data_IF_743228652209
#
_entry.id   IF_743228652209
#
_cell.length_a   1.000
_cell.length_b   1.000
_cell.length_c   1.000
_cell.angle_alpha   90.00
_cell.angle_beta   90.00
_cell.angle_gamma   90.00
#
_symmetry.space_group_name_H-M   'P 1'
#
loop_
_entity.id
_entity.type
_entity.pdbx_description
1 polymer ?
#
# COMPACT_ATOMS: atom_id res chain seq x y z
N UNK A 1 -11.40 -10.74 32.20
CA UNK A 1 -11.67 -11.92 31.10
C UNK A 1 -10.79 -12.46 29.85
N UNK A 2 -10.44 -13.39 29.62
CA UNK A 2 -9.46 -13.54 29.07
C UNK A 2 -10.22 -13.25 27.68
N UNK A 3 -9.80 -12.29 27.09
CA UNK A 3 -10.39 -12.29 25.51
C UNK A 3 -9.17 -13.52 24.43
N UNK A 4 -9.81 -14.74 24.38
CA UNK A 4 -8.45 -15.62 23.21
C UNK A 4 -8.52 -14.75 22.06
N UNK A 5 -7.13 -14.50 22.07
CA UNK A 5 -6.51 -13.85 20.83
C UNK A 5 -6.96 -14.79 19.44
N UNK A 6 -7.42 -14.17 18.48
CA UNK A 6 -7.07 -14.73 17.56
C UNK A 6 -5.79 -14.74 16.85
N UNK A 7 -5.13 -15.62 15.81
CA UNK A 7 -3.64 -15.67 15.66
C UNK A 7 -3.31 -14.25 15.07
N UNK A 8 -3.72 -13.04 15.31
CA UNK A 8 -3.50 -11.54 14.84
C UNK A 8 -3.83 -10.64 16.01
N UNK A 9 -2.55 -9.98 16.29
CA UNK A 9 -2.77 -8.82 16.99
C UNK A 9 -4.07 -8.00 16.85
N UNK A 10 -4.88 -7.27 18.22
CA UNK A 10 -5.59 -6.78 18.36
C UNK A 10 -5.60 -5.27 17.66
N UNK A 11 -4.70 -4.57 17.23
CA UNK A 11 -4.93 -3.47 16.54
C UNK A 11 -5.24 -3.72 14.91
N UNK A 12 -4.60 -5.28 14.49
CA UNK A 12 -5.20 -5.54 12.85
C UNK A 12 -6.59 -5.69 13.27
N UNK A 13 -6.95 -6.48 14.14
CA UNK A 13 -8.35 -6.77 14.26
C UNK A 13 -9.48 -5.37 13.83
N UNK A 14 -8.75 -4.42 15.13
CA UNK A 14 -9.20 -3.25 15.10
C UNK A 14 -9.89 -2.34 13.75
N UNK A 15 -8.75 -2.76 12.73
CA UNK A 15 -8.42 -1.93 11.32
C UNK A 15 -9.63 -2.68 10.90
N UNK A 16 -8.93 -4.21 10.69
CA UNK A 16 -10.69 -5.66 9.44
C UNK A 16 -11.64 -4.78 10.13
N UNK A 17 -12.02 -4.79 11.52
CA UNK A 17 -13.22 -4.58 12.06
C UNK A 17 -13.91 -3.29 11.35
N UNK A 18 -13.21 -1.66 11.83
CA UNK A 18 -13.08 -0.96 11.41
C UNK A 18 -13.68 -0.58 9.87
N UNK A 19 -12.69 -0.91 8.62
CA UNK A 19 -12.77 -0.98 7.21
C UNK A 19 -14.25 -1.93 7.36
N UNK A 20 -14.05 -3.57 7.54
CA UNK A 20 -15.43 -4.26 7.12
C UNK A 20 -16.83 -3.27 7.36
N UNK A 21 -17.00 -2.78 8.58
CA UNK A 21 -18.24 -1.79 9.12
C UNK A 21 -18.40 -0.92 8.40
N UNK A 22 -17.13 0.32 7.85
CA UNK A 22 -17.59 1.33 7.41
C UNK A 22 -17.46 1.77 6.28
N UNK A 23 -16.51 0.81 5.16
CA UNK A 23 -16.00 1.03 3.95
C UNK A 23 -17.42 1.47 2.40
N UNK A 24 -18.61 0.68 3.22
CA UNK A 24 -19.96 1.12 2.15
C UNK A 24 -19.69 2.33 2.18
N UNK A 25 -20.08 3.42 3.47
CA UNK A 25 -20.80 4.76 3.46
C UNK A 25 -19.38 5.59 3.53
N UNK A 26 -18.00 5.23 4.30
CA UNK A 26 -17.00 5.70 4.19
C UNK A 26 -15.73 5.29 3.61
N UNK A 27 -15.65 5.34 1.73
CA UNK A 27 -14.68 5.23 1.42
C UNK A 27 -13.52 5.58 1.66
N UNK A 28 -13.13 6.89 2.33
CA UNK A 28 -11.99 7.42 3.00
C UNK A 28 -11.42 6.66 3.69
N UNK A 29 -12.10 5.70 4.57
CA UNK A 29 -11.55 4.50 5.51
C UNK A 29 -10.32 4.01 4.94
N UNK A 30 -10.20 3.54 3.71
CA UNK A 30 -8.87 3.11 2.88
C UNK A 30 -7.52 4.10 2.80
N UNK A 31 -7.94 5.04 3.23
CA UNK A 31 -7.17 6.69 3.03
C UNK A 31 -6.00 6.47 4.22
N UNK A 32 -4.57 6.74 4.09
CA UNK A 32 -3.91 7.06 5.14
C UNK A 32 -2.66 7.86 5.16
N UNK A 33 -2.71 8.86 5.63
CA UNK A 33 -1.07 9.73 5.45
C UNK A 33 0.02 8.99 6.08
N UNK A 34 0.78 8.81 4.78
CA UNK A 34 2.06 8.45 4.97
C UNK A 34 3.29 9.13 4.96
N UNK A 35 3.72 9.03 5.87
CA UNK A 35 4.99 9.97 6.06
C UNK A 35 6.47 9.44 5.81
N UNK A 36 7.44 9.73 4.73
CA UNK A 36 8.57 9.62 4.54
C UNK A 36 9.43 10.78 4.72
N UNK A 37 10.84 10.34 4.70
CA UNK A 37 11.71 11.28 4.54
C UNK A 37 12.70 11.72 3.63
N UNK A 38 13.30 12.72 2.96
CA UNK A 38 13.73 12.97 2.02
C UNK A 38 15.03 14.34 1.93
N UNK A 39 15.83 13.93 1.26
CA UNK A 39 16.91 15.07 1.65
C UNK A 39 16.42 16.32 1.21
N UNK A 40 17.14 17.84 1.85
CA UNK A 40 16.84 19.21 1.60
C UNK A 40 16.45 18.90 0.34
N UNK A 41 15.62 20.13 -0.14
CA UNK A 41 15.46 20.60 -1.26
C UNK A 41 16.55 21.94 -1.18
N UNK A 42 17.21 22.31 -0.54
CA UNK A 42 18.25 23.04 -0.86
C UNK A 42 19.55 22.87 -0.57
N UNK A 43 20.54 23.26 -1.32
CA UNK A 43 21.92 23.19 -1.25
C UNK A 43 22.07 24.38 0.09
N UNK A 44 21.35 24.59 0.80
CA UNK A 44 22.02 25.72 1.88
C UNK A 44 23.08 24.80 3.35
N UNK A 45 23.72 25.46 3.67
CA UNK A 45 24.68 24.88 4.45
C UNK A 45 23.91 25.05 5.91
N UNK A 46 22.70 25.76 6.22
CA UNK A 46 22.09 25.56 7.48
C UNK A 46 20.63 24.63 7.08
N UNK A 47 20.10 23.88 5.98
CA UNK A 47 19.27 22.73 5.86
C UNK A 47 19.40 21.90 6.81
N UNK A 48 18.05 20.98 7.15
CA UNK A 48 18.31 19.85 8.07
C UNK A 48 18.61 18.82 7.17
N UNK A 49 18.68 17.69 7.93
CA UNK A 49 19.29 16.43 7.03
C UNK A 49 18.37 15.61 6.44
N UNK A 50 17.51 15.88 6.91
CA UNK A 50 16.15 15.09 6.20
C UNK A 50 14.81 15.82 6.49
N UNK A 51 14.44 16.23 5.33
CA UNK A 51 12.78 17.08 5.53
C UNK A 51 11.79 15.64 5.44
N UNK A 52 10.76 15.63 5.96
CA UNK A 52 9.40 14.75 6.20
C UNK A 52 8.74 15.27 4.99
N UNK A 53 8.13 14.28 4.72
CA UNK A 53 7.36 14.48 3.40
C UNK A 53 5.82 13.53 3.75
N UNK A 54 4.34 13.95 3.30
CA UNK A 54 3.99 13.54 3.49
C UNK A 54 2.68 13.24 2.49
N UNK A 55 1.72 12.28 2.46
CA UNK A 55 0.71 12.51 1.39
C UNK A 55 -0.36 11.35 1.40
N UNK A 56 -1.81 11.01 0.63
CA UNK A 56 -2.43 9.85 1.02
C UNK A 56 -2.15 8.79 0.34
N UNK A 57 -2.09 7.59 1.04
CA UNK A 57 -2.06 6.36 0.13
C UNK A 57 -3.23 5.34 0.08
N UNK A 58 -3.75 4.58 -0.45
CA UNK A 58 -4.61 3.50 -0.57
C UNK A 58 -4.34 2.21 0.19
N UNK A 59 -4.95 2.11 1.42
CA UNK A 59 -4.52 0.32 1.94
C UNK A 59 -5.12 -0.63 1.27
N UNK A 60 -4.32 -1.21 0.49
CA UNK A 60 -5.08 -2.37 0.02
C UNK A 60 -5.01 -3.98 0.36
N UNK A 61 -5.02 -3.85 1.49
CA UNK A 61 -5.58 -4.75 2.24
C UNK A 61 -4.19 -5.48 3.19
N UNK A 62 -4.03 -6.56 4.16
CA UNK A 62 -3.12 -7.45 4.68
C UNK A 62 -2.39 -8.17 3.63
N UNK A 63 -0.98 -8.06 3.92
CA UNK A 63 -0.77 -9.07 3.34
C UNK A 63 -1.02 -10.65 3.12
N UNK A 64 -1.13 -11.27 1.57
CA UNK A 64 -1.76 -12.36 1.41
C UNK A 64 -3.35 -12.84 1.58
N UNK A 65 -3.88 -11.54 2.58
CA UNK A 65 -5.15 -11.15 2.24
C UNK A 65 -6.70 -11.05 1.38
N UNK A 66 -7.74 -12.04 1.57
CA UNK A 66 -8.49 -11.64 0.26
C UNK A 66 -9.98 -11.93 1.24
N UNK A 67 -10.58 -11.04 0.62
CA UNK A 67 -11.81 -10.71 1.10
C UNK A 67 -12.85 -12.44 0.63
N UNK A 68 -13.59 -12.60 0.93
CA UNK A 68 -14.27 -13.95 1.12
C UNK A 68 -15.62 -14.16 1.67
N UNK A 69 -16.45 -14.04 1.34
CA UNK A 69 -17.91 -14.02 1.75
C UNK A 69 -18.29 -15.70 3.01
N UNK A 70 -17.10 -16.81 2.29
CA UNK A 70 -17.58 -17.84 2.74
C UNK A 70 -16.68 -17.79 3.97
N UNK A 71 -16.00 -17.33 3.93
CA UNK A 71 -14.78 -17.38 5.71
C UNK A 71 -15.76 -16.36 6.72
N UNK A 72 -15.78 -17.35 7.94
CA UNK A 72 -16.37 -16.55 8.78
C UNK A 72 -15.52 -15.36 9.53
N UNK A 73 -14.59 -15.19 8.92
CA UNK A 73 -13.89 -14.07 9.45
C UNK A 73 -14.10 -12.86 7.92
N UNK A 74 -14.80 -13.13 7.04
CA UNK A 74 -14.44 -12.19 5.88
C UNK A 74 -13.66 -12.17 5.22
N UNK A 75 -12.82 -13.05 5.66
CA UNK A 75 -11.48 -13.01 4.79
C UNK A 75 -10.77 -14.13 4.51
N UNK A 76 -9.97 -14.32 3.43
CA UNK A 76 -9.50 -15.92 3.30
C UNK A 76 -7.99 -15.79 3.02
N UNK A 77 -6.74 -16.35 2.99
CA UNK A 77 -5.79 -16.51 2.27
C UNK A 77 -5.56 -16.45 0.82
N UNK A 78 -4.92 -15.37 -0.03
CA UNK A 78 -5.02 -15.70 -1.80
C UNK A 78 -4.02 -16.62 -1.62
N UNK A 79 -3.41 -17.05 -1.42
CA UNK A 79 -2.16 -18.32 -1.57
C UNK A 79 -2.47 -19.21 -0.45
N UNK A 80 -3.54 -20.18 -0.98
CA UNK A 80 -4.05 -21.11 0.28
C UNK A 80 -3.12 -22.03 1.30
N UNK A 81 -1.88 -22.17 0.78
CA UNK A 81 -0.62 -22.69 1.12
C UNK A 81 -0.39 -21.95 2.94
N UNK A 82 -0.36 -20.40 2.62
CA UNK A 82 0.12 -19.95 3.61
C UNK A 82 -1.06 -18.80 4.64
N UNK A 83 -0.73 -18.57 5.91
CA UNK A 83 -1.44 -17.38 6.52
C UNK A 83 -1.57 -15.68 5.56
N UNK A 84 -2.17 -15.29 6.22
CA UNK A 84 -2.63 -14.03 6.47
C UNK A 84 -1.54 -12.86 7.49
N UNK A 85 -0.75 -12.52 6.59
CA UNK A 85 0.18 -11.80 7.48
C UNK A 85 -0.36 -10.15 8.04
N UNK A 86 0.59 -9.27 8.93
CA UNK A 86 0.30 -8.17 9.36
C UNK A 86 0.99 -7.05 8.70
N UNK A 87 1.50 -7.45 7.69
CA UNK A 87 1.95 -6.34 6.75
C UNK A 87 1.28 -5.55 5.87
N UNK A 88 0.99 -4.35 6.07
CA UNK A 88 -0.16 -3.71 5.05
C UNK A 88 0.23 -3.25 3.83
N UNK A 89 -0.49 -3.37 2.96
CA UNK A 89 -0.35 -3.38 1.68
C UNK A 89 -0.76 -1.99 1.17
N UNK A 90 -0.02 -1.19 0.24
CA UNK A 90 -0.32 0.29 -0.45
C UNK A 90 0.93 -0.53 -1.91
N UNK A 91 0.03 0.77 -2.89
CA UNK A 91 0.80 0.86 -4.56
C UNK A 91 1.46 1.88 -4.81
N UNK A 92 2.73 2.28 -5.60
CA UNK A 92 2.93 3.36 -5.98
C UNK A 92 3.55 3.02 -7.66
N UNK A 93 3.48 4.53 -8.07
CA UNK A 93 4.27 4.34 -9.23
C UNK A 93 5.98 4.18 -8.98
N UNK A 94 6.56 3.15 -9.24
CA UNK A 94 8.28 3.08 -9.10
C UNK A 94 8.80 4.40 -9.27
N UNK A 95 8.13 5.03 -10.48
CA UNK A 95 9.14 6.34 -10.43
C UNK A 95 9.05 7.81 -9.55
N UNK A 96 8.11 7.59 -8.53
CA UNK A 96 7.21 8.54 -7.75
C UNK A 96 8.44 8.87 -6.71
N UNK A 97 8.34 10.30 -6.33
CA UNK A 97 9.43 11.11 -5.60
C UNK A 97 9.56 9.98 -3.79
N UNK A 98 8.32 9.64 -3.56
CA UNK A 98 8.07 8.76 -2.58
C UNK A 98 9.18 7.34 -2.41
N UNK A 99 9.21 6.55 -3.36
CA UNK A 99 9.95 5.73 -3.71
C UNK A 99 11.29 6.03 -3.68
N UNK A 100 11.97 7.37 -4.03
CA UNK A 100 13.20 7.47 -3.93
C UNK A 100 13.41 7.79 -2.54
N UNK A 101 12.77 8.40 -1.80
CA UNK A 101 12.51 8.73 -0.58
C UNK A 101 13.12 7.23 0.49
N UNK A 102 11.94 6.48 0.32
CA UNK A 102 11.84 5.43 1.42
C UNK A 102 13.62 4.60 0.91
N UNK A 103 13.65 4.70 -0.45
CA UNK A 103 15.05 3.38 -0.95
C UNK A 103 16.39 4.61 0.24
N UNK A 104 16.22 5.88 -0.02
CA UNK A 104 17.41 6.61 0.64
C UNK A 104 17.41 6.48 2.53
N UNK A 105 16.30 6.74 2.89
CA UNK A 105 15.55 6.04 4.17
C UNK A 105 15.42 5.00 4.69
N UNK A 106 16.64 4.14 3.98
CA UNK A 106 15.97 2.74 4.47
C UNK A 106 14.52 2.22 4.80
N UNK A 107 13.57 2.70 4.22
CA UNK A 107 12.57 1.76 4.36
C UNK A 107 11.51 2.53 5.26
N UNK A 108 12.41 3.45 6.23
CA UNK A 108 11.52 3.64 7.44
C UNK A 108 10.39 5.05 7.10
N UNK A 109 9.44 4.51 7.72
CA UNK A 109 8.15 5.51 7.58
C UNK A 109 6.89 5.14 9.00
N UNK A 110 6.10 6.44 8.77
CA UNK A 110 5.16 6.28 9.65
C UNK A 110 3.94 6.51 8.91
N UNK A 111 2.54 6.07 9.30
CA UNK A 111 1.17 6.16 8.68
C UNK A 111 0.67 6.47 9.42
N UNK A 112 -0.24 7.86 9.77
CA UNK A 112 -0.94 8.19 10.55
C UNK A 112 -3.10 8.21 9.72
N UNK A 113 -3.50 7.32 10.19
CA UNK A 113 -5.27 6.68 9.61
C UNK A 113 -6.08 6.67 10.91
N UNK A 114 -7.03 8.11 10.25
CA UNK A 114 -7.81 8.33 10.92
C UNK A 114 -9.43 7.50 10.13
N UNK A 115 -9.96 7.04 11.27
CA UNK A 115 -11.51 6.43 10.78
C UNK A 115 -12.14 6.90 11.39
N UNK A 116 -13.45 7.79 11.01
CA UNK A 116 -14.41 9.06 11.82
C UNK A 116 -15.04 8.28 12.01
N UNK A 117 -15.83 7.23 11.51
CA UNK A 117 -17.12 6.58 12.13
C UNK A 117 -16.49 5.95 13.48
N UNK A 118 -15.82 5.07 13.46
CA UNK A 118 -15.21 4.70 14.50
C UNK A 118 -14.60 5.25 16.01
N UNK A 119 -13.92 6.38 15.49
CA UNK A 119 -13.55 7.42 15.97
C UNK A 119 -11.90 7.24 16.78
N UNK A 120 -11.47 6.52 15.90
CA UNK A 120 -9.99 5.76 15.72
C UNK A 120 -9.22 5.95 15.41
N UNK A 121 -7.92 6.60 15.75
CA UNK A 121 -6.57 6.95 15.02
C UNK A 121 -5.14 5.55 15.32
N UNK A 122 -5.11 5.63 14.21
CA UNK A 122 -3.62 4.43 14.15
C UNK A 122 -2.69 4.96 13.67
N UNK A 123 -1.43 4.94 14.49
CA UNK A 123 -0.11 5.28 14.02
C UNK A 123 0.72 4.27 14.28
N UNK A 124 1.10 3.93 12.63
CA UNK A 124 1.48 2.60 12.04
C UNK A 124 3.39 3.14 11.91
N UNK A 125 4.32 2.33 12.94
CA UNK A 125 5.69 3.54 12.55
C UNK A 125 6.33 1.86 11.77
N UNK A 126 7.39 1.53 11.27
CA UNK A 126 8.02 0.68 10.41
C UNK A 126 8.54 0.77 9.65
N UNK A 127 8.93 -0.20 8.74
CA UNK A 127 9.69 -0.81 7.62
C UNK A 127 8.96 -0.53 6.66
N UNK A 128 8.91 0.32 5.37
CA UNK A 128 8.12 -0.19 3.75
C UNK A 128 9.24 -0.77 2.61
N UNK A 129 8.95 -1.62 2.24
CA UNK A 129 9.93 -2.41 1.05
C UNK A 129 9.26 -2.59 0.09
N UNK A 130 9.90 -1.87 -0.73
CA UNK A 130 9.32 -1.85 -2.37
C UNK A 130 9.83 -2.88 -3.25
N UNK A 131 8.56 -3.76 -3.74
CA UNK A 131 8.26 -4.39 -4.57
C UNK A 131 7.98 -3.95 -6.02
N UNK A 132 8.78 -3.87 -6.96
CA UNK A 132 8.90 -3.62 -8.27
C UNK A 132 8.45 -4.79 -9.25
N UNK A 133 8.50 -4.66 -10.47
CA UNK A 133 8.56 -5.97 -11.17
C UNK A 133 10.07 -6.60 -11.66
N UNK A 134 10.01 -8.13 -11.55
CA UNK A 134 10.77 -8.79 -11.72
C UNK A 134 12.06 -7.78 -12.73
N UNK A 135 13.40 -8.09 -12.32
CA UNK A 135 14.38 -7.41 -12.87
C UNK A 135 14.69 -6.20 -12.67
N UNK A 136 13.66 -5.60 -12.17
CA UNK A 136 14.37 -3.90 -11.51
C UNK A 136 15.41 -4.02 -10.58
N UNK A 137 16.58 -3.04 -10.16
CA UNK A 137 17.44 -3.35 -9.25
C UNK A 137 16.80 -3.45 -8.15
N UNK A 138 15.55 -2.62 -7.44
CA UNK A 138 15.31 -2.47 -6.14
C UNK A 138 14.49 -4.09 -6.12
N UNK A 139 14.25 -4.77 -6.83
CA UNK A 139 13.86 -6.01 -6.79
C UNK A 139 14.28 -7.02 -5.94
N UNK A 140 15.51 -7.18 -5.98
CA UNK A 140 17.08 -7.85 -5.33
C UNK A 140 17.08 -7.63 -3.93
N UNK A 141 16.84 -6.08 -3.81
CA UNK A 141 16.77 -5.97 -2.19
C UNK A 141 15.23 -5.84 -1.63
N UNK A 142 14.25 -6.63 -2.20
CA UNK A 142 13.17 -6.81 -1.39
C UNK A 142 13.33 -8.15 -0.79
N UNK A 143 13.12 -8.22 0.63
CA UNK A 143 13.32 -9.44 1.52
C UNK A 143 12.29 -10.29 1.58
N UNK A 144 12.29 -11.28 1.01
CA UNK A 144 11.13 -12.16 0.33
C UNK A 144 10.59 -12.85 1.18
N UNK A 145 11.83 -13.87 1.94
CA UNK A 145 12.11 -15.29 2.84
C UNK A 145 11.38 -14.14 4.15
N UNK A 146 11.56 -13.15 4.63
CA UNK A 146 11.67 -12.62 5.94
C UNK A 146 10.31 -12.05 6.09
N UNK A 147 9.73 -11.25 4.67
CA UNK A 147 8.12 -11.06 4.55
C UNK A 147 7.27 -11.61 4.28
N UNK A 148 7.65 -13.12 3.77
CA UNK A 148 6.33 -14.14 3.87
C UNK A 148 5.50 -14.50 4.63
N UNK A 149 4.56 -14.73 4.71
CA UNK A 149 3.54 -14.99 5.81
C UNK A 149 3.49 -16.31 5.94
N UNK A 150 3.74 -16.44 7.26
CA UNK A 150 3.83 -18.23 7.94
C UNK A 150 2.96 -19.37 7.06
N UNK A 151 3.51 -20.67 6.62
CA UNK A 151 2.88 -21.65 6.13
C UNK A 151 1.44 -22.16 7.07
N UNK A 152 0.43 -22.31 6.59
CA UNK A 152 -0.67 -22.56 7.30
C UNK A 152 -0.46 -24.51 7.34
N UNK A 153 -0.98 -24.69 8.24
CA UNK A 153 -1.13 -26.39 9.02
C UNK A 153 -0.30 -27.18 9.14
N UNK A 154 1.10 -26.55 9.25
CA UNK A 154 2.58 -27.60 9.07
C UNK A 154 2.98 -27.83 7.80
N UNK A 155 2.17 -27.21 6.83
CA UNK A 155 2.69 -27.71 5.22
C UNK A 155 4.16 -27.40 5.22
N UNK A 156 4.78 -28.34 4.51
CA UNK A 156 6.54 -28.71 4.43
C UNK A 156 6.57 -28.30 2.81
N UNK A 157 5.48 -28.28 2.32
CA UNK A 157 5.76 -27.67 1.06
C UNK A 157 7.15 -26.79 0.94
N UNK A 158 7.81 -27.07 -0.12
CA UNK A 158 9.23 -26.69 -1.08
C UNK A 158 8.83 -24.93 -1.66
N UNK A 159 7.35 -24.73 -2.03
CA UNK A 159 7.67 -23.68 -3.16
C UNK A 159 7.21 -22.31 -2.25
N UNK A 160 7.91 -21.64 -2.52
CA UNK A 160 8.08 -20.17 -1.72
C UNK A 160 6.94 -18.95 -1.90
N UNK A 161 6.15 -18.58 -1.17
CA UNK A 161 5.32 -17.17 -1.34
C UNK A 161 5.82 -16.72 -2.72
N UNK A 162 4.74 -16.55 -2.96
CA UNK A 162 5.02 -16.18 -5.01
C UNK A 162 4.98 -14.79 -4.59
N UNK A 163 5.40 -13.69 -4.85
CA UNK A 163 5.48 -11.80 -4.35
C UNK A 163 5.24 -11.83 -5.48
N UNK A 164 5.36 -12.62 -6.74
CA UNK A 164 4.94 -11.88 -8.28
C UNK A 164 3.60 -11.99 -8.77
N UNK A 165 2.68 -13.31 -7.83
CA UNK A 165 1.73 -13.34 -8.13
C UNK A 165 0.85 -11.92 -7.09
N UNK A 166 1.41 -11.92 -6.21
CA UNK A 166 0.66 -11.03 -4.88
C UNK A 166 0.73 -9.67 -5.69
N UNK A 167 1.74 -9.40 -5.86
CA UNK A 167 1.87 -8.10 -6.61
C UNK A 167 0.99 -8.15 -8.25
N UNK A 168 0.75 -8.86 -8.80
CA UNK A 168 -0.26 -8.74 -10.17
C UNK A 168 -1.43 -8.88 -9.37
N UNK A 169 -1.49 -9.77 -8.12
CA UNK A 169 -3.50 -9.73 -8.03
C UNK A 169 -3.55 -8.08 -7.28
N UNK A 170 -2.93 -7.51 -7.15
CA UNK A 170 -3.11 -6.17 -6.27
C UNK A 170 -3.31 -5.43 -7.74
N UNK A 171 -2.47 -5.60 -8.59
CA UNK A 171 -2.35 -4.66 -9.87
C UNK A 171 -3.53 -4.88 -10.58
N UNK A 172 -4.20 -6.08 -10.90
CA UNK A 172 -5.30 -6.30 -11.66
C UNK A 172 -6.60 -5.96 -11.05
N UNK A 173 -6.51 -5.69 -9.54
CA UNK A 173 -7.72 -5.56 -9.09
C UNK A 173 -7.71 -3.79 -8.93
N UNK A 174 -6.78 -2.96 -9.40
CA UNK A 174 -6.81 -1.65 -9.95
C UNK A 174 -7.89 -1.09 -11.57
N UNK A 175 -8.70 0.30 -10.51
CA UNK A 175 -9.85 0.84 -11.31
C UNK A 175 -8.82 1.34 -13.20
N UNK A 176 -9.86 1.44 -14.33
CA UNK A 176 -9.37 1.98 -15.81
C UNK A 176 -8.32 2.85 -15.55
N UNK A 177 -8.86 3.85 -14.47
CA UNK A 177 -7.70 4.97 -14.74
C UNK A 177 -6.85 4.93 -13.59
N UNK A 178 -6.66 3.94 -12.87
CA UNK A 178 -5.84 4.25 -12.11
C UNK A 178 -4.43 3.11 -12.56
N UNK A 179 -5.02 2.06 -13.37
CA UNK A 179 -4.26 1.27 -14.37
C UNK A 179 -3.47 2.56 -15.51
N UNK A 180 -4.27 3.16 -16.20
CA UNK A 180 -3.70 4.20 -16.69
C UNK A 180 -2.13 5.23 -15.96
N UNK A 181 -2.61 5.37 -14.97
CA UNK A 181 -1.92 6.66 -13.66
C UNK A 181 -0.40 6.09 -14.07
N UNK A 182 -0.56 4.74 -14.04
CA UNK A 182 1.33 4.12 -14.05
C UNK A 182 1.79 4.60 -15.35
N UNK A 183 0.98 4.33 -16.76
CA UNK A 183 1.86 4.77 -18.20
C UNK A 183 1.46 5.95 -18.55
N UNK A 184 1.45 7.22 -17.06
CA UNK A 184 1.60 8.93 -17.85
C UNK A 184 2.98 9.07 -17.36
N UNK A 185 3.51 10.42 -17.82
CA UNK A 185 4.70 10.91 -17.00
C UNK A 185 5.15 10.53 -15.66
N UNK A 186 6.18 10.25 -15.45
CA UNK A 186 6.69 10.84 -13.88
C UNK A 186 5.84 11.26 -13.33
N UNK A 187 5.07 10.93 -11.71
CA UNK A 187 4.22 11.31 -10.76
C UNK A 187 5.37 12.48 -10.43
N UNK A 188 4.84 13.74 -9.76
CA UNK A 188 5.14 15.46 -9.87
C UNK A 188 6.36 16.10 -10.88
N UNK A 189 6.45 15.18 -11.71
CA UNK A 189 7.10 16.23 -13.03
C UNK A 189 6.59 17.12 -13.41
N UNK A 190 7.05 18.48 -14.57
CA UNK A 190 6.56 19.06 -14.99
C UNK A 190 5.22 19.09 -15.96
N UNK A 191 4.24 19.14 -15.84
CA UNK A 191 3.77 18.93 -16.95
C UNK A 191 3.69 19.26 -18.78
N UNK A 192 4.08 18.37 -19.13
CA UNK A 192 4.15 19.08 -20.59
C UNK A 192 3.74 20.00 -21.55
N UNK A 193 2.14 20.51 -21.26
CA UNK A 193 1.83 21.80 -21.42
C UNK A 193 2.05 22.65 -21.04
N UNK A 194 2.41 22.75 -19.75
CA UNK A 194 2.61 23.63 -18.63
C UNK A 194 2.95 25.05 -19.21
N UNK A 195 3.55 25.45 -20.02
CA UNK A 195 3.57 26.78 -21.11
C UNK A 195 2.65 26.93 -21.57
N UNK A 196 1.59 26.34 -21.77
CA UNK A 196 -0.02 26.62 -22.43
C UNK A 196 -0.81 26.66 -21.80
N UNK A 197 -1.23 25.45 -20.39
CA UNK A 197 -1.97 25.83 -19.58
C UNK A 197 -1.26 27.19 -18.68
N UNK A 198 -2.58 28.04 -18.89
CA UNK A 198 -2.40 29.54 -18.39
C UNK A 198 -3.06 29.64 -17.14
N UNK A 199 -2.67 30.33 -16.18
CA UNK A 199 -3.06 30.63 -14.83
C UNK A 199 -4.50 30.74 -14.62
N UNK A 200 -5.14 30.62 -15.80
CA UNK A 200 -6.96 30.42 -15.51
C UNK A 200 -7.46 28.68 -16.36
N UNK A 201 -6.77 27.77 -16.42
CA UNK A 201 -7.36 26.67 -17.23
C UNK A 201 -7.98 25.46 -16.42
N UNK A 202 -7.71 26.22 -14.95
CA UNK A 202 -8.52 25.19 -13.94
C UNK A 202 -7.05 24.41 -13.15
N UNK A 203 -6.91 24.77 -11.86
CA UNK A 203 -5.87 23.62 -10.93
C UNK A 203 -6.87 22.45 -10.21
N UNK A 204 -5.95 21.91 -9.24
CA UNK A 204 -6.51 20.62 -8.66
C UNK A 204 -7.84 21.44 -7.90
N UNK A 205 -9.53 20.96 -8.31
CA UNK A 205 -10.75 21.40 -6.92
C UNK A 205 -11.27 22.56 -7.79
N UNK A 206 -10.59 23.06 -9.20
CA UNK A 206 -11.07 24.37 -9.95
C UNK A 206 -11.31 23.89 -11.47
N UNK A 207 -12.62 22.66 -11.78
CA UNK A 207 -13.77 22.10 -12.98
C UNK A 207 -13.90 21.05 -12.38
N UNK A 208 -15.26 20.36 -12.14
CA UNK A 208 -15.86 19.55 -12.16
C UNK A 208 -16.08 19.03 -13.60
N UNK A 209 -15.24 19.25 -14.55
CA UNK A 209 -15.59 18.33 -15.81
C UNK A 209 -13.95 17.63 -16.36
N UNK A 210 -13.92 16.34 -16.49
CA UNK A 210 -12.68 15.77 -16.88
C UNK A 210 -12.29 16.32 -17.61
N UNK A 211 -10.82 16.43 -17.72
CA UNK A 211 -9.59 16.73 -18.51
C UNK A 211 -10.42 16.33 -20.01
N UNK A 212 -11.03 17.13 -20.95
CA UNK A 212 -11.33 16.79 -22.43
C UNK A 212 -9.97 16.03 -23.32
N UNK A 213 -9.53 14.58 -23.24
CA UNK A 213 -9.34 14.56 -24.46
C UNK A 213 -8.03 14.29 -24.81
N UNK A 214 -7.15 13.83 -25.79
CA UNK A 214 -5.63 13.42 -25.92
C UNK A 214 -4.95 15.40 -25.67
N UNK A 215 -6.01 16.34 -26.47
CA UNK A 215 -5.33 17.56 -26.47
C UNK A 215 -5.13 18.07 -25.29
N UNK A 216 -5.93 18.07 -23.75
CA UNK A 216 -5.55 18.43 -23.02
C UNK A 216 -5.05 17.53 -22.29
N UNK A 217 -4.72 16.62 -21.90
CA UNK A 217 -3.77 14.93 -21.68
C UNK A 217 -3.60 14.45 -22.49
N UNK A 218 -2.39 13.97 -23.03
CA UNK A 218 -1.84 13.55 -24.12
C UNK A 218 -1.15 11.94 -23.85
N UNK A 219 -1.85 11.78 -23.05
CA UNK A 219 -1.88 10.24 -21.95
C UNK A 219 -3.18 9.48 -22.12
N UNK A 220 -2.58 8.26 -21.69
CA UNK A 220 -3.95 7.52 -21.04
C UNK A 220 -4.83 8.26 -20.69
N UNK A 221 -6.16 8.10 -20.30
CA UNK A 221 -6.92 7.99 -18.87
C UNK A 221 -7.10 6.70 -18.61
N UNK A 222 -7.52 6.00 -19.36
CA UNK A 222 -7.89 5.04 -18.82
C UNK A 222 -7.40 3.93 -19.55
N UNK A 223 -7.13 2.32 -18.96
CA UNK A 223 -6.76 1.18 -19.31
C UNK A 223 -7.94 0.16 -19.78
N UNK A 224 -8.02 -0.87 -20.13
CA UNK A 224 -8.96 -1.96 -19.81
C UNK A 224 -7.96 -3.02 -19.03
N UNK A 225 -9.15 -3.26 -17.95
CA UNK A 225 -8.60 -4.08 -16.99
C UNK A 225 -8.57 -5.64 -17.63
N UNK A 226 -7.24 -6.24 -17.02
CA UNK A 226 -7.29 -7.59 -17.66
C UNK A 226 -8.02 -8.77 -17.45
N UNK A 227 -8.44 -8.88 -16.15
CA UNK A 227 -9.74 -9.59 -15.66
C UNK A 227 -11.08 -9.79 -16.16
N UNK A 228 -11.28 -8.61 -16.64
CA UNK A 228 -12.33 -8.37 -17.39
C UNK A 228 -12.46 -8.48 -19.38
N UNK A 229 -11.64 -9.35 -19.58
CA UNK A 229 -12.06 -9.28 -20.96
C UNK A 229 -12.28 -10.80 -21.20
N UNK A 230 -13.58 -10.39 -22.00
CA UNK A 230 -14.19 -12.03 -22.55
C UNK A 230 -13.63 -12.69 -23.30
N UNK A 231 -12.34 -12.36 -24.45
CA UNK A 231 -11.55 -13.07 -25.13
C UNK A 231 -9.90 -13.10 -24.45
N UNK A 232 -9.65 -12.54 -23.39
CA UNK A 232 -8.36 -12.72 -22.73
C UNK A 232 -7.24 -11.49 -23.53
N UNK A 233 -6.17 -11.66 -23.26
CA UNK A 233 -5.17 -10.49 -23.58
C UNK A 233 -5.41 -10.39 -25.42
N UNK A 234 -5.93 -11.30 -26.07
CA UNK A 234 -6.29 -10.98 -27.71
C UNK A 234 -7.19 -9.92 -27.82
N UNK A 235 -7.94 -9.39 -27.00
CA UNK A 235 -8.81 -8.47 -27.36
C UNK A 235 -8.11 -6.75 -27.55
N UNK A 236 -7.06 -6.78 -27.08
CA UNK A 236 -6.48 -5.73 -26.78
C UNK A 236 -5.46 -5.04 -28.53
N UNK A 237 -6.12 -4.14 -28.06
CA UNK A 237 -5.05 -3.41 -29.30
C UNK A 237 -3.35 -3.34 -29.34
N UNK A 238 -3.24 -3.57 -30.09
CA UNK A 238 -1.48 -3.30 -29.82
C UNK A 238 -0.95 -2.33 -28.44
N UNK A 239 -1.43 -1.10 -29.15
CA UNK A 239 -1.29 0.12 -28.67
C UNK A 239 -1.85 0.07 -26.76
N UNK A 240 -2.81 -0.41 -26.57
CA UNK A 240 -3.86 -1.10 -25.20
C UNK A 240 -2.36 -1.89 -24.41
N UNK A 241 -1.81 -2.69 -25.19
CA UNK A 241 -1.51 -3.68 -24.98
C UNK A 241 -0.06 -2.93 -24.43
N UNK A 242 0.77 -2.57 -24.93
CA UNK A 242 1.86 -1.51 -24.90
C UNK A 242 2.22 -0.88 -23.82
N UNK A 243 0.88 0.15 -23.39
CA UNK A 243 0.24 0.76 -22.27
C UNK A 243 0.05 0.07 -21.09
N UNK A 244 -0.54 -1.12 -21.50
CA UNK A 244 -0.38 -1.96 -19.73
C UNK A 244 0.90 -2.57 -19.66
N UNK A 245 1.23 -3.04 -20.69
CA UNK A 245 2.97 -3.83 -20.25
C UNK A 245 4.30 -2.73 -19.43
N UNK A 246 3.66 -0.83 -20.56
CA UNK A 246 4.15 0.17 -19.44
C UNK A 246 3.81 -0.13 -18.02
N UNK A 247 2.51 0.31 -17.86
CA UNK A 247 1.69 0.54 -16.81
C UNK A 247 2.10 -0.36 -15.53
N UNK A 248 2.49 -1.86 -15.95
CA UNK A 248 2.66 -2.99 -15.06
C UNK A 248 4.21 -3.02 -14.85
N UNK A 249 4.90 -2.54 -15.57
CA UNK A 249 6.20 -2.18 -15.44
C UNK A 249 6.87 -1.03 -14.67
N UNK A 250 5.79 -0.17 -14.36
CA UNK A 250 6.10 1.36 -13.86
C UNK A 250 5.33 0.96 -12.23
N UNK A 251 4.38 0.07 -11.99
CA UNK A 251 3.67 -0.56 -11.02
C UNK A 251 4.83 -1.16 -9.72
N UNK A 252 4.57 -0.48 -8.84
CA UNK A 252 5.39 -1.22 -7.93
C UNK A 252 4.10 -1.31 -6.13
N UNK A 253 4.16 -2.72 -5.75
CA UNK A 253 3.76 -3.15 -4.53
C UNK A 253 5.01 -2.77 -3.40
N UNK A 254 4.36 -2.29 -2.38
CA UNK A 254 4.73 -1.29 -1.08
C UNK A 254 4.75 -2.16 0.08
N UNK A 255 5.72 -2.53 0.66
CA UNK A 255 4.92 -3.70 1.92
C UNK A 255 5.17 -3.10 3.14
N UNK A 256 4.64 -2.26 4.12
CA UNK A 256 4.94 -2.11 5.29
C UNK A 256 4.32 -3.23 6.42
N UNK A 257 6.11 -3.09 7.29
CA UNK A 257 6.37 -4.11 8.05
C UNK A 257 6.02 -3.09 9.31
N UNK A 258 5.12 -3.21 10.13
CA UNK A 258 4.73 -2.68 11.37
C UNK A 258 5.60 -3.38 11.94
N UNK A 259 6.16 -2.32 13.10
CA UNK A 259 6.87 -2.35 13.92
C UNK A 259 6.47 -1.65 15.41
N UNK A 260 5.51 -0.81 15.43
CA UNK A 260 4.90 -0.27 16.37
C UNK A 260 3.27 0.31 15.91
N UNK A 261 2.32 0.17 16.41
CA UNK A 261 1.47 0.60 16.45
C UNK A 261 0.63 1.38 17.43
N UNK A 262 0.46 2.33 17.50
CA UNK A 262 -0.24 3.69 18.69
C UNK A 262 -1.52 3.79 18.39
N UNK A 263 -2.74 3.15 19.42
CA UNK A 263 -4.23 3.31 18.64
C UNK A 263 -4.98 4.33 20.02
N UNK A 264 -5.66 5.37 19.49
CA UNK A 264 -6.50 5.87 20.02
C UNK A 264 -7.58 6.02 19.97
N UNK A 265 -8.49 5.65 20.51
CA UNK A 265 -9.88 5.28 20.70
C UNK A 265 -10.56 6.82 21.43
N UNK A 266 -11.07 7.44 20.44
CA UNK A 266 -11.49 9.06 21.37
C UNK A 266 -12.68 8.61 22.02
N UNK A 267 -13.74 7.57 20.97
CA UNK A 267 -15.14 7.58 21.58
C UNK A 267 -15.17 7.20 23.01
N UNK A 268 -14.08 5.96 23.33
CA UNK A 268 -13.97 5.25 25.22
C UNK A 268 -12.86 6.17 25.74
N UNK A 269 -11.94 7.21 25.16
CA UNK A 269 -11.06 8.06 26.31
C UNK A 269 -10.28 6.75 26.36
N UNK A 270 -9.53 6.20 25.85
CA UNK A 270 -8.49 4.95 25.51
C UNK A 270 -7.37 4.73 24.53
N UNK A 271 -5.84 4.63 24.84
CA UNK A 271 -5.24 4.32 24.06
C UNK A 271 -4.00 3.31 24.83
N UNK A 272 -3.89 2.81 23.51
CA UNK A 272 -3.09 1.70 23.69
C UNK A 272 -1.31 1.66 22.71
N UNK A 273 -0.41 1.39 22.99
CA UNK A 273 0.76 0.86 22.47
C UNK A 273 0.72 -0.38 21.79
N UNK A 274 0.76 -1.16 21.02
CA UNK A 274 1.39 -2.33 20.32
C UNK A 274 2.87 -2.31 20.15
N UNK A 275 3.80 -3.34 20.72
CA UNK A 275 5.24 -3.65 20.23
C UNK A 275 5.35 -4.49 19.43
N UNK A 276 6.12 -4.90 18.37
CA UNK A 276 6.40 -6.11 18.21
C UNK A 276 7.88 -6.52 18.94
N UNK A 277 7.08 -7.85 19.36
CA UNK A 277 8.40 -8.59 20.71
C UNK A 277 9.55 -9.30 19.51
N UNK A 278 9.61 -9.68 18.31
CA UNK A 278 10.50 -10.34 17.55
C UNK A 278 11.80 -9.46 17.54
N UNK A 279 12.96 -10.53 17.53
CA UNK A 279 14.04 -9.81 17.33
C UNK A 279 14.65 -9.90 16.02
N UNK A 280 14.95 -8.74 15.34
CA UNK A 280 15.36 -8.17 13.80
C UNK A 280 15.88 -9.67 12.92
N UNK A 281 16.54 -10.30 14.25
CA UNK A 281 17.41 -11.60 13.16
C UNK A 281 16.48 -12.81 13.23
N UNK A 282 15.53 -13.37 13.81
CA UNK A 282 14.68 -14.38 14.04
C UNK A 282 13.32 -14.38 12.56
N UNK A 283 13.44 -13.33 11.86
CA UNK A 283 12.74 -13.69 10.83
C UNK A 283 12.72 -14.92 9.78
N UNK A 284 13.61 -15.45 10.11
CA UNK A 284 14.31 -17.07 9.06
C UNK A 284 13.04 -17.87 9.56
N UNK A 285 12.39 -17.93 10.67
CA UNK A 285 11.88 -18.74 11.04
C UNK A 285 10.14 -18.81 11.46
N UNK A 286 9.69 -18.99 10.09
CA UNK A 286 7.81 -18.76 10.31
C UNK A 286 6.96 -19.05 11.55
N UNK A 287 8.11 -18.38 12.76
CA UNK A 287 7.05 -18.25 14.16
C UNK A 287 6.18 -17.43 14.29
N UNK A 288 5.05 -17.59 15.01
CA UNK A 288 3.89 -16.57 15.13
C UNK A 288 4.64 -15.05 15.75
N UNK A 289 3.95 -13.98 14.66
CA UNK A 289 4.68 -12.83 15.47
C UNK A 289 4.17 -12.22 16.95
N UNK A 290 5.07 -12.10 17.68
CA UNK A 290 4.44 -11.61 19.16
C UNK A 290 4.06 -10.37 18.86
N UNK A 291 3.48 -9.80 19.86
CA UNK A 291 3.06 -8.83 20.11
C UNK A 291 2.76 -8.22 21.71
N UNK A 292 3.43 -7.32 21.77
CA UNK A 292 2.68 -6.67 23.53
C UNK A 292 1.87 -5.27 23.26
N UNK A 293 0.74 -5.79 24.13
CA UNK A 293 -0.12 -4.52 24.10
C UNK A 293 0.08 -3.43 25.52
N UNK A 294 0.80 -2.56 25.81
CA UNK A 294 0.67 -1.49 26.76
C UNK A 294 -0.33 -0.28 26.60
N UNK A 295 -1.23 -0.53 28.13
CA UNK A 295 -1.78 0.59 27.89
C UNK A 295 -0.94 2.28 28.26
N UNK A 296 -2.02 3.48 27.58
CA UNK A 296 -0.99 4.45 27.80
C UNK A 296 -2.42 5.78 28.43
N UNK A 297 -1.60 6.65 28.82
CA UNK A 297 -2.79 7.95 29.25
C UNK A 297 -2.80 8.15 27.53
N UNK A 298 -4.72 8.66 27.43
CA UNK A 298 -4.93 9.37 25.80
C UNK A 298 -4.20 10.27 25.51
#
# INVERSE_FOLDING_TARGET
>A
MSGTAGPHPRWKQLIQNSINTHIKDEKSVLYHALSTFGPPNSSSSQAPASVPHVRYVVHRGFLNENRSSDSPTGTAPAQASFTTGTSLLTTSDIRAPKVNQLVQSGGWAELAWWHDTAQLQFRIFGQLHVLPRPGHPLAEQFPRQRLAPSRQGGDNGSEPFDWEEERLRIFHKMSPGLLASFARPTPGSKHPNADRLGEGEGGPGEDDKPAKNDLQSPWPQELPQPTKLDGGKDDLTQEQQKLLQESQSNFALLVLEPHSVDVVDLARDKRSLFERVTPASSANTGGEEEWTETRLVP
#
